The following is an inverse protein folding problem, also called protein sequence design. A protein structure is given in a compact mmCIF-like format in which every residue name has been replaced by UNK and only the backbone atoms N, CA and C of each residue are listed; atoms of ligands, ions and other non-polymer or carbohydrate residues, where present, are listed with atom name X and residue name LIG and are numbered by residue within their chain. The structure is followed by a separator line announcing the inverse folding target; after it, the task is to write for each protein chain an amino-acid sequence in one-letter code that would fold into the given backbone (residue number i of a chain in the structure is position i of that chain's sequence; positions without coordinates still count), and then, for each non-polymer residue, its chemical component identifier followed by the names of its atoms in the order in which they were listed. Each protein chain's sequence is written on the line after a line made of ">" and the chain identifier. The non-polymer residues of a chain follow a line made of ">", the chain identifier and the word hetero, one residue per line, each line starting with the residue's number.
data_IF_947141823100
#
_entry.id   IF_947141823100
#
_cell.length_a   1.000
_cell.length_b   1.000
_cell.length_c   1.000
_cell.angle_alpha   90.00
_cell.angle_beta   90.00
_cell.angle_gamma   90.00
#
_symmetry.space_group_name_H-M   'P 1'
#
loop_
_entity.id
_entity.type
_entity.pdbx_description
1 polymer ?
#
# COMPACT_ATOMS: atom_id res chain seq x y z
N UNK A 1 15.51 -25.90 -1.59
CA UNK A 1 14.02 -25.10 -1.47
C UNK A 1 13.21 -25.13 -0.41
N UNK A 2 13.71 -26.41 0.36
CA UNK A 2 12.94 -27.21 1.73
C UNK A 2 13.66 -26.74 2.69
N UNK A 3 14.84 -26.48 2.91
CA UNK A 3 15.72 -25.95 4.04
C UNK A 3 15.56 -24.43 4.22
N UNK A 4 15.41 -23.89 3.36
CA UNK A 4 15.13 -22.44 3.46
C UNK A 4 13.58 -22.50 4.08
N UNK A 5 12.62 -23.09 3.29
CA UNK A 5 11.25 -22.94 3.91
C UNK A 5 11.21 -23.48 5.44
N UNK A 6 11.61 -24.44 5.35
CA UNK A 6 12.46 -25.08 7.08
C UNK A 6 12.57 -23.41 8.06
N UNK A 7 14.05 -22.79 7.46
CA UNK A 7 14.16 -21.80 8.54
C UNK A 7 13.34 -20.52 8.21
N UNK A 8 12.51 -20.26 7.40
CA UNK A 8 11.91 -19.26 7.34
C UNK A 8 10.11 -19.68 8.03
N UNK A 9 10.05 -20.92 8.17
CA UNK A 9 8.63 -21.64 8.71
C UNK A 9 8.84 -21.94 10.36
N UNK A 10 10.21 -21.73 10.86
CA UNK A 10 10.60 -21.71 11.89
C UNK A 10 9.92 -20.49 12.70
N UNK A 11 9.52 -20.33 14.18
CA UNK A 11 8.72 -19.42 14.62
C UNK A 11 9.70 -17.68 14.73
N UNK A 12 10.88 -18.73 15.83
CA UNK A 12 11.93 -17.37 16.01
C UNK A 12 12.52 -16.78 14.93
N UNK A 13 13.23 -17.70 14.25
CA UNK A 13 12.90 -17.02 12.77
C UNK A 13 12.21 -16.11 12.23
N UNK A 14 11.22 -16.54 12.22
CA UNK A 14 9.87 -16.09 11.38
C UNK A 14 10.28 -13.95 12.28
N UNK A 15 9.88 -14.21 13.35
CA UNK A 15 9.58 -13.39 13.95
C UNK A 15 10.66 -12.34 13.98
N UNK A 16 12.25 -13.18 13.79
CA UNK A 16 13.55 -11.96 13.55
C UNK A 16 13.15 -11.57 12.27
N UNK A 17 13.12 -11.87 11.07
CA UNK A 17 13.13 -12.00 9.84
C UNK A 17 11.64 -10.76 9.47
N UNK A 18 10.96 -10.61 10.64
CA UNK A 18 9.47 -9.61 10.69
C UNK A 18 9.69 -8.31 11.27
N UNK A 19 11.02 -8.29 12.40
CA UNK A 19 11.19 -7.56 13.14
C UNK A 19 10.56 -5.93 12.95
N UNK A 20 9.78 -5.27 13.49
CA UNK A 20 10.20 -3.71 12.65
C UNK A 20 11.20 -3.00 13.43
N UNK A 21 11.70 -3.38 14.11
CA UNK A 21 12.89 -2.61 14.61
C UNK A 21 14.01 -3.65 14.85
N UNK A 22 14.73 -3.86 13.49
CA UNK A 22 16.20 -4.80 13.57
C UNK A 22 17.19 -3.99 14.52
N UNK A 23 17.76 -4.87 15.36
CA UNK A 23 18.79 -4.41 15.91
C UNK A 23 20.22 -4.72 15.07
N UNK A 24 21.40 -4.64 15.76
CA UNK A 24 22.74 -4.89 14.65
C UNK A 24 22.81 -6.36 15.26
N UNK A 25 23.26 -7.08 13.45
CA UNK A 25 22.79 -8.61 13.58
C UNK A 25 21.72 -9.28 13.12
N UNK A 26 20.66 -8.24 13.26
CA UNK A 26 19.47 -9.02 12.88
C UNK A 26 18.98 -7.96 11.92
N UNK A 27 19.26 -7.27 10.91
CA UNK A 27 19.07 -6.18 9.77
C UNK A 27 18.84 -7.26 8.72
N UNK A 28 17.96 -7.36 7.81
CA UNK A 28 17.69 -7.86 6.77
C UNK A 28 18.44 -8.46 5.79
N UNK A 29 19.86 -7.65 5.76
CA UNK A 29 20.66 -8.30 4.46
C UNK A 29 22.05 -9.25 5.78
N UNK A 30 21.73 -8.93 7.32
CA UNK A 30 22.63 -9.68 8.12
C UNK A 30 21.87 -11.41 8.43
N UNK A 31 20.39 -10.75 8.16
CA UNK A 31 19.91 -12.30 7.68
C UNK A 31 20.09 -13.11 6.99
N UNK A 32 19.24 -12.30 5.87
CA UNK A 32 20.15 -13.03 4.35
C UNK A 32 21.14 -13.55 3.94
N UNK A 33 22.48 -13.31 5.01
CA UNK A 33 23.31 -13.39 5.09
C UNK A 33 23.62 -15.18 5.54
N UNK A 34 22.76 -14.99 7.12
CA UNK A 34 23.02 -16.14 7.63
C UNK A 34 22.20 -17.20 6.93
N UNK A 35 20.93 -16.80 6.82
CA UNK A 35 20.19 -17.81 5.45
C UNK A 35 21.23 -18.75 4.30
N UNK A 36 21.95 -17.68 3.41
CA UNK A 36 22.97 -18.32 2.61
C UNK A 36 24.10 -19.54 3.53
N UNK A 37 24.52 -19.07 4.38
CA UNK A 37 25.26 -19.99 5.22
C UNK A 37 24.57 -21.26 5.53
N UNK A 38 23.16 -21.04 5.96
CA UNK A 38 23.14 -21.77 6.83
C UNK A 38 22.56 -22.68 5.27
N UNK A 39 21.68 -22.41 4.23
CA UNK A 39 21.20 -23.41 3.40
C UNK A 39 22.59 -24.09 2.61
N UNK A 40 23.91 -23.05 2.27
CA UNK A 40 25.11 -23.44 1.51
C UNK A 40 25.02 -24.84 2.49
N UNK A 41 25.76 -24.66 3.82
CA UNK A 41 26.02 -25.80 4.71
C UNK A 41 25.05 -27.01 4.72
N UNK A 42 24.06 -27.15 4.36
CA UNK A 42 23.05 -28.52 3.93
C UNK A 42 22.52 -29.07 2.83
N UNK A 43 22.79 -28.02 1.41
CA UNK A 43 22.22 -28.13 0.28
C UNK A 43 23.68 -28.67 -0.79
N UNK A 44 25.18 -27.65 0.29
CA UNK A 44 26.28 -27.86 -0.81
C UNK A 44 25.85 -26.73 -2.24
N UNK A 45 25.06 -25.44 -1.86
CA UNK A 45 24.95 -24.64 -3.04
C UNK A 45 25.78 -22.94 -2.24
N UNK A 46 25.49 -22.49 -3.51
CA UNK A 46 26.21 -21.35 -3.35
C UNK A 46 25.58 -19.71 -3.50
N UNK A 47 24.10 -19.80 -2.61
CA UNK A 47 23.42 -18.45 -3.00
C UNK A 47 24.19 -17.53 -2.03
N UNK A 48 23.82 -16.19 -2.02
CA UNK A 48 24.54 -15.34 -1.82
C UNK A 48 22.94 -14.16 -1.41
N UNK A 49 23.03 -13.21 -0.62
CA UNK A 49 22.31 -12.77 -0.24
C UNK A 49 21.27 -12.09 -1.19
N UNK A 50 21.60 -12.01 -2.37
CA UNK A 50 20.50 -11.66 -3.42
C UNK A 50 19.86 -12.38 -3.77
N UNK A 51 20.01 -13.60 -4.08
CA UNK A 51 19.16 -14.97 -4.32
C UNK A 51 18.89 -15.38 -2.98
N UNK A 52 18.69 -15.46 -1.79
CA UNK A 52 17.66 -15.47 -0.73
C UNK A 52 17.11 -14.65 -1.10
N UNK A 53 17.60 -13.06 -1.06
CA UNK A 53 15.81 -12.11 -1.11
C UNK A 53 15.52 -12.63 -2.15
N UNK A 54 15.91 -12.88 -3.45
CA UNK A 54 14.90 -13.40 -4.29
C UNK A 54 13.85 -14.83 -4.17
N UNK A 55 14.37 -15.38 -3.50
CA UNK A 55 13.42 -16.66 -3.03
C UNK A 55 12.51 -16.19 -2.01
N UNK A 56 12.93 -15.45 -0.77
CA UNK A 56 12.39 -15.40 0.04
C UNK A 56 10.73 -14.44 -0.19
N UNK A 57 11.30 -13.60 -1.49
CA UNK A 57 10.26 -12.96 -2.58
C UNK A 57 9.78 -13.96 -2.82
N UNK A 58 9.94 -14.48 -3.74
CA UNK A 58 8.99 -15.84 -4.47
C UNK A 58 8.17 -16.58 -3.76
N UNK A 59 8.70 -16.80 -2.43
CA UNK A 59 7.83 -18.06 -1.72
C UNK A 59 6.57 -16.90 -0.89
N UNK A 60 7.07 -15.74 -0.06
CA UNK A 60 6.23 -15.26 0.07
C UNK A 60 5.00 -14.72 -1.24
N UNK A 61 5.50 -14.10 -2.32
CA UNK A 61 4.19 -14.01 -3.23
C UNK A 61 3.60 -15.44 -3.88
N UNK A 62 4.27 -16.72 -3.26
CA UNK A 62 3.45 -17.59 -4.29
C UNK A 62 2.35 -18.19 -2.73
N UNK A 63 2.47 -18.05 -1.78
CA UNK A 63 1.75 -17.93 -0.29
C UNK A 63 1.04 -17.12 -0.88
N UNK A 64 0.66 -15.89 -1.09
CA UNK A 64 0.25 -14.79 -0.78
C UNK A 64 -1.44 -14.96 -2.22
N UNK A 65 -0.43 -15.71 -3.18
CA UNK A 65 -1.03 -15.86 -4.72
C UNK A 65 -2.35 -17.25 -4.17
N UNK A 66 -1.79 -17.96 -3.43
CA UNK A 66 -2.79 -19.29 -2.86
C UNK A 66 -3.68 -18.91 -1.75
N UNK A 67 -3.23 -17.98 -1.17
CA UNK A 67 -4.14 -16.98 -0.14
C UNK A 67 -5.44 -16.48 -0.75
N UNK A 68 -4.90 -15.72 -1.80
CA UNK A 68 -6.16 -14.75 -2.72
C UNK A 68 -7.03 -15.78 -3.20
N UNK A 69 -6.58 -16.76 -3.67
CA UNK A 69 -6.98 -18.13 -4.20
C UNK A 69 -8.36 -18.85 -3.08
N UNK A 70 -7.54 -18.87 -1.86
CA UNK A 70 -8.71 -19.43 -0.72
C UNK A 70 -9.68 -18.41 -0.48
N UNK A 71 -8.86 -16.89 -0.48
CA UNK A 71 -10.59 -15.63 -0.20
C UNK A 71 -11.25 -15.73 -1.36
N UNK A 72 -11.26 -15.69 -2.41
CA UNK A 72 -12.04 -15.50 -3.96
C UNK A 72 -13.23 -16.75 -4.18
N UNK A 73 -12.71 -17.56 -3.41
CA UNK A 73 -13.64 -19.02 -3.38
C UNK A 73 -14.79 -18.85 -2.95
N UNK A 74 -14.80 -17.50 -1.95
CA UNK A 74 -16.07 -17.98 -0.62
C UNK A 74 -17.65 -17.83 -1.65
N UNK A 75 -17.73 -18.21 -2.81
CA UNK A 75 -19.00 -18.20 -3.67
C UNK A 75 -19.23 -19.41 -4.16
N UNK A 76 -19.12 -20.48 -3.08
CA UNK A 76 -20.18 -21.53 -3.37
C UNK A 76 -19.76 -22.81 -4.22
N UNK A 77 -18.96 -23.01 -5.04
CA UNK A 77 -18.70 -24.04 -6.02
C UNK A 77 -17.15 -24.29 -6.40
N UNK A 78 -16.66 -24.99 -5.68
CA UNK A 78 -15.82 -25.70 -5.99
C UNK A 78 -15.59 -26.67 -4.60
N UNK A 79 -15.26 -27.92 -5.01
CA UNK A 79 -15.34 -29.49 -3.83
C UNK A 79 -13.78 -28.80 -3.01
N UNK A 80 -13.74 -28.38 -1.68
CA UNK A 80 -12.69 -28.36 -0.70
C UNK A 80 -11.50 -28.75 -1.16
N UNK A 81 -11.57 -30.33 -1.99
CA UNK A 81 -10.39 -30.98 -2.57
C UNK A 81 -9.75 -31.07 -3.57
N UNK A 82 -10.51 -29.71 -4.41
CA UNK A 82 -9.88 -29.28 -5.55
C UNK A 82 -9.35 -27.89 -5.31
N UNK A 83 -10.20 -27.32 -4.18
CA UNK A 83 -9.55 -26.33 -4.05
C UNK A 83 -8.22 -26.28 -3.31
N UNK A 84 -8.20 -27.15 -2.51
CA UNK A 84 -6.79 -27.68 -1.93
C UNK A 84 -5.36 -27.53 -2.65
N UNK A 85 -6.11 -28.61 -3.69
CA UNK A 85 -5.04 -29.23 -4.89
C UNK A 85 -4.67 -28.29 -5.68
N UNK A 86 -5.50 -27.32 -5.43
CA UNK A 86 -4.62 -25.71 -6.82
C UNK A 86 -3.83 -25.01 -5.71
N UNK A 87 -4.15 -24.66 -4.63
CA UNK A 87 -3.45 -23.80 -3.54
C UNK A 87 -2.23 -24.68 -3.10
N UNK A 88 -1.96 -26.01 -3.10
CA UNK A 88 -0.48 -26.86 -3.08
C UNK A 88 0.13 -26.83 -4.48
N UNK A 89 -0.82 -26.74 -5.59
CA UNK A 89 0.22 -26.91 -6.69
C UNK A 89 1.15 -25.48 -6.71
N UNK A 90 0.03 -24.30 -6.33
CA UNK A 90 0.96 -22.69 -6.57
C UNK A 90 1.59 -22.34 -5.63
N UNK A 91 1.63 -23.08 -4.24
CA UNK A 91 2.40 -23.04 -2.78
C UNK A 91 2.09 -24.72 -2.24
N UNK A 92 3.65 -25.32 -2.95
CA UNK A 92 3.40 -26.84 -1.48
C UNK A 92 3.48 -26.83 -0.58
N UNK A 93 4.20 -25.89 -0.52
CA UNK A 93 4.27 -25.77 1.54
C UNK A 93 3.53 -24.81 2.25
N UNK A 94 2.30 -24.69 1.22
CA UNK A 94 1.24 -23.63 1.66
C UNK A 94 0.69 -23.79 3.21
N UNK A 95 0.58 -25.41 4.00
CA UNK A 95 0.37 -25.44 5.21
C UNK A 95 1.34 -25.19 6.22
N UNK A 96 3.01 -25.09 5.84
CA UNK A 96 3.97 -24.23 6.92
C UNK A 96 3.85 -23.25 6.93
N UNK A 97 3.71 -22.45 5.93
CA UNK A 97 4.05 -20.57 5.31
C UNK A 97 2.44 -20.58 6.17
N UNK A 98 0.86 -20.87 6.02
CA UNK A 98 0.06 -20.22 6.45
C UNK A 98 -0.13 -20.33 7.86
N UNK A 99 0.49 -21.98 8.25
CA UNK A 99 0.56 -21.72 10.07
C UNK A 99 1.34 -20.70 10.70
N UNK A 100 2.31 -20.16 9.81
CA UNK A 100 3.14 -18.79 10.62
C UNK A 100 2.61 -17.70 10.24
N UNK A 101 2.02 -17.69 9.23
CA UNK A 101 1.37 -15.98 8.43
C UNK A 101 0.08 -15.72 8.96
N UNK A 102 -0.38 -16.80 8.95
CA UNK A 102 -1.52 -17.17 9.87
C UNK A 102 -1.83 -16.47 11.23
N UNK A 103 -0.56 -16.59 11.89
CA UNK A 103 -0.66 -16.12 13.76
C UNK A 103 -1.13 -17.64 14.01
N UNK A 104 -1.15 -18.65 13.85
CA UNK A 104 -1.59 -19.78 14.65
C UNK A 104 -0.65 -20.51 15.11
N UNK A 105 0.99 -20.09 14.83
CA UNK A 105 2.16 -20.48 15.75
C UNK A 105 2.18 -19.86 16.97
N UNK A 106 1.20 -19.82 17.70
CA UNK A 106 1.22 -18.96 19.16
C UNK A 106 1.96 -19.79 20.24
N UNK A 107 3.16 -19.83 20.86
CA UNK A 107 3.72 -20.45 21.81
C UNK A 107 3.14 -20.80 23.00
N UNK A 108 1.74 -20.40 23.35
CA UNK A 108 0.60 -21.51 23.84
C UNK A 108 -0.72 -21.65 23.07
N UNK A 109 -0.69 -22.71 22.51
CA UNK A 109 -2.42 -22.87 21.95
C UNK A 109 -3.56 -22.87 22.83
N UNK A 110 -4.19 -22.25 23.03
CA UNK A 110 -5.62 -21.12 23.53
C UNK A 110 -5.81 -23.16 23.80
N UNK A 111 -6.26 -23.30 25.40
CA UNK A 111 -6.82 -24.98 25.49
C UNK A 111 -8.28 -25.11 24.88
N UNK A 112 -7.89 -26.45 24.42
CA UNK A 112 -9.17 -26.67 23.20
C UNK A 112 -10.27 -26.52 24.11
N UNK A 113 -11.21 -25.35 23.37
CA UNK A 113 -12.67 -25.25 24.15
C UNK A 113 -13.56 -26.33 23.74
N UNK A 114 -13.53 -27.25 24.51
CA UNK A 114 -14.80 -28.15 24.26
C UNK A 114 -16.27 -27.39 24.77
N UNK A 115 -16.86 -27.57 23.12
CA UNK A 115 -17.76 -26.79 22.71
C UNK A 115 -18.96 -27.70 24.08
N UNK A 116 -19.25 -26.82 25.10
CA UNK A 116 -19.76 -27.05 25.74
C UNK A 116 -21.29 -26.53 25.07
N UNK A 117 -22.08 -27.62 24.28
CA UNK A 117 -23.66 -27.87 24.05
C UNK A 117 -23.27 -28.24 25.36
N UNK A 118 -25.02 -28.15 25.80
CA UNK A 118 -25.07 -28.26 27.36
C UNK A 118 -25.00 -27.83 28.64
N UNK A 119 -25.29 -26.68 28.99
CA UNK A 119 -25.95 -26.12 29.39
C UNK A 119 -27.49 -25.69 29.07
N UNK A 120 -28.18 -25.85 29.88
CA UNK A 120 -29.74 -25.74 30.23
C UNK A 120 -30.00 -24.20 30.09
N UNK A 121 -31.15 -24.41 28.79
CA UNK A 121 -32.46 -23.61 29.00
C UNK A 121 -32.45 -22.02 29.81
N UNK A 122 -32.53 -21.28 28.64
CA UNK A 122 -33.46 -20.10 29.40
C UNK A 122 -34.32 -19.58 28.25
N UNK A 123 -35.32 -19.21 28.44
CA UNK A 123 -36.72 -19.27 27.68
C UNK A 123 -37.21 -18.49 26.13
N UNK A 124 -37.46 -19.16 25.02
CA UNK A 124 -38.30 -18.38 24.16
C UNK A 124 -38.44 -16.79 25.02
N UNK A 125 -38.54 -15.58 23.86
CA UNK A 125 -39.21 -14.95 23.37
C UNK A 125 -39.33 -14.63 22.09
N UNK A 126 -39.98 -15.24 21.06
CA UNK A 126 -40.78 -14.74 19.55
C UNK A 126 -41.60 -14.19 19.96
N UNK A 127 -41.24 -12.48 19.04
CA UNK A 127 -42.06 -11.97 18.05
C UNK A 127 -40.83 -11.34 16.78
N UNK A 128 -41.44 -11.46 16.24
CA UNK A 128 -42.30 -11.34 14.76
C UNK A 128 -41.96 -9.92 14.79
N UNK A 129 -41.63 -9.48 13.12
CA UNK A 129 -42.27 -8.55 12.24
C UNK A 129 -41.36 -8.38 11.10
N UNK A 130 -42.04 -10.06 10.09
CA UNK A 130 -41.43 -9.81 8.54
C UNK A 130 -42.13 -8.61 7.77
N UNK A 131 -41.25 -7.51 7.59
CA UNK A 131 -42.26 -7.08 6.23
C UNK A 131 -41.03 -6.73 5.39
N UNK A 132 -41.75 -7.35 3.76
CA UNK A 132 -40.98 -7.65 2.41
C UNK A 132 -42.05 -6.49 1.91
N UNK A 133 -40.94 -5.92 0.86
CA UNK A 133 -41.21 -5.46 -0.56
C UNK A 133 -39.89 -5.87 -1.23
N UNK A 134 -40.51 -6.52 -1.91
CA UNK A 134 -40.17 -6.51 -3.78
C UNK A 134 -40.60 -4.99 -4.33
N UNK A 135 -39.42 -4.78 -4.81
CA UNK A 135 -39.25 -3.96 -6.36
C UNK A 135 -38.39 -3.68 -7.26
N UNK A 136 -38.36 -4.17 -8.21
CA UNK A 136 -37.43 -3.61 -9.30
C UNK A 136 -37.91 -2.82 -9.86
N UNK A 137 -36.87 -1.99 -10.59
CA UNK A 137 -37.42 -1.02 -11.69
C UNK A 137 -36.21 -0.95 -12.17
N UNK A 138 -36.00 -1.12 -13.51
CA UNK A 138 -34.74 -0.62 -14.32
C UNK A 138 -34.76 0.95 -14.97
N UNK A 139 -33.74 1.23 -15.69
CA UNK A 139 -33.54 2.00 -16.50
C UNK A 139 -32.90 3.83 -16.32
N UNK A 140 -32.02 4.20 -16.54
CA UNK A 140 -31.59 4.79 -17.64
C UNK A 140 -31.39 6.51 -17.01
N UNK A 141 -30.37 6.76 -17.51
CA UNK A 141 -29.91 8.01 -18.19
C UNK A 141 -29.85 9.52 -17.51
N UNK A 142 -28.85 10.31 -17.51
CA UNK A 142 -28.83 11.78 -17.85
C UNK A 142 -28.67 12.86 -16.97
N UNK A 143 -27.19 13.39 -16.93
CA UNK A 143 -27.21 14.89 -16.69
C UNK A 143 -28.28 15.58 -16.65
N UNK A 144 -28.40 16.53 -15.48
CA UNK A 144 -27.76 18.12 -15.22
C UNK A 144 -28.03 18.87 -14.09
N UNK A 145 -27.36 19.29 -13.76
CA UNK A 145 -27.55 21.38 -13.35
C UNK A 145 -28.09 21.26 -11.82
N UNK A 146 -27.41 22.28 -11.58
CA UNK A 146 -28.12 23.43 -10.78
C UNK A 146 -28.43 23.43 -9.21
N UNK A 147 -27.71 23.67 -8.24
CA UNK A 147 -27.78 25.36 -7.72
C UNK A 147 -29.19 25.09 -6.41
N UNK A 148 -28.42 25.33 -5.33
CA UNK A 148 -28.75 26.31 -4.18
C UNK A 148 -28.29 26.43 -2.89
N UNK A 149 -27.41 27.92 -2.53
CA UNK A 149 -27.39 28.29 -1.14
C UNK A 149 -26.74 27.97 -0.11
N UNK A 150 -25.96 29.01 0.21
CA UNK A 150 -26.12 29.67 1.46
C UNK A 150 -25.65 29.01 2.72
N UNK A 151 -24.53 29.54 3.79
CA UNK A 151 -24.20 29.94 4.30
C UNK A 151 -22.76 30.59 4.88
N UNK A 152 -22.46 31.79 4.51
CA UNK A 152 -21.61 32.84 4.64
C UNK A 152 -21.35 33.37 6.03
N UNK A 153 -20.49 32.82 7.11
CA UNK A 153 -19.65 32.98 8.14
C UNK A 153 -18.39 32.86 8.30
N UNK A 154 -17.39 33.78 8.27
CA UNK A 154 -16.58 34.35 9.14
C UNK A 154 -15.16 33.48 9.31
N UNK A 155 -14.12 34.40 9.02
CA UNK A 155 -12.65 34.53 9.51
C UNK A 155 -11.62 33.63 8.51
N UNK A 156 -11.09 34.63 8.00
CA UNK A 156 -9.97 34.85 7.15
C UNK A 156 -9.12 36.01 8.40
N UNK A 157 -8.08 35.70 8.78
CA UNK A 157 -6.64 36.39 9.58
C UNK A 157 -6.03 37.23 8.18
N UNK A 158 -6.08 38.79 8.69
CA UNK A 158 -5.12 39.67 8.17
C UNK A 158 -4.46 40.47 8.86
N UNK A 159 -3.02 40.34 9.20
CA UNK A 159 -2.05 40.57 9.15
C UNK A 159 -2.33 42.57 9.50
N UNK A 160 -1.96 43.21 10.21
CA UNK A 160 -1.79 44.71 10.76
C UNK A 160 -0.53 44.97 11.15
N UNK A 161 -0.35 45.54 10.39
CA UNK A 161 1.02 46.24 10.77
C UNK A 161 0.76 47.81 10.54
N UNK A 162 0.45 48.97 11.38
CA UNK A 162 0.87 50.09 10.92
C UNK A 162 0.66 50.90 12.77
N UNK A 163 1.55 51.45 13.23
CA UNK A 163 2.60 52.84 12.73
C UNK A 163 0.93 53.98 13.97
N UNK A 164 1.52 54.46 15.27
CA UNK A 164 1.67 55.35 16.03
C UNK A 164 0.15 56.24 16.18
N UNK A 165 0.64 55.93 17.46
CA UNK A 165 -0.50 57.61 18.53
C UNK A 165 0.21 58.03 19.44
N UNK A 166 0.64 59.05 19.21
CA UNK A 166 1.02 60.31 19.86
C UNK A 166 0.79 59.92 21.46
N UNK A 167 1.42 59.24 22.40
CA UNK A 167 1.14 59.95 23.75
C UNK A 167 1.83 61.00 24.59
N UNK A 168 0.94 62.18 24.83
CA UNK A 168 0.96 63.70 24.79
C UNK A 168 1.79 63.36 26.15
N UNK A 169 2.78 64.04 26.13
CA UNK A 169 3.29 64.32 27.34
C UNK A 169 2.59 65.23 28.83
N UNK A 170 2.33 65.01 29.52
CA UNK A 170 2.29 65.53 30.39
C UNK A 170 3.28 65.82 31.95
N UNK A 171 3.94 66.21 31.94
CA UNK A 171 5.09 66.51 33.09
C UNK A 171 4.42 67.62 33.89
N UNK A 172 3.94 66.16 35.12
CA UNK A 172 3.86 66.93 36.03
C UNK A 172 4.76 67.22 36.86
N UNK A 173 5.98 68.27 37.09
CA UNK A 173 6.85 68.48 38.76
C UNK A 173 5.99 68.39 39.71
N UNK A 174 5.85 67.25 40.36
CA UNK A 174 5.63 67.15 41.54
C UNK A 174 6.41 67.30 42.58
N UNK A 175 6.68 68.29 43.54
CA UNK A 175 7.52 68.82 44.03
C UNK A 175 7.49 67.47 45.46
N UNK A 176 8.19 66.76 45.62
CA UNK A 176 8.42 65.87 46.52
C UNK A 176 8.68 66.32 48.03
N UNK A 177 7.44 67.06 48.24
CA UNK A 177 8.04 67.37 49.86
C UNK A 177 9.10 66.24 50.91
N UNK A 178 9.63 66.11 51.17
CA UNK A 178 10.43 65.02 52.10
C UNK A 178 9.61 64.55 53.37
N UNK A 179 9.37 65.34 53.79
CA UNK A 179 7.89 64.70 55.10
C UNK A 179 7.11 64.01 54.47
N UNK A 180 6.55 64.25 53.44
CA UNK A 180 5.56 63.42 53.15
C UNK A 180 6.27 62.10 52.67
N UNK A 181 7.04 62.09 52.31
CA UNK A 181 7.63 60.34 51.94
C UNK A 181 8.26 60.14 52.73
N UNK A 182 8.65 60.27 54.43
CA UNK A 182 9.01 60.17 55.01
C UNK A 182 7.38 59.11 56.14
N UNK A 183 6.70 60.16 56.35
CA UNK A 183 5.26 59.68 56.54
C UNK A 183 4.99 58.29 55.50
N UNK A 184 4.85 58.27 54.47
CA UNK A 184 4.51 57.17 53.25
C UNK A 184 5.23 55.54 53.94
N UNK A 185 6.79 56.15 54.16
CA UNK A 185 7.34 55.37 54.53
C UNK A 185 7.19 54.69 56.15
N UNK A 186 6.97 55.67 57.25
CA UNK A 186 6.76 55.41 58.37
C UNK A 186 5.48 54.24 58.69
N UNK A 187 4.07 54.72 57.55
CA UNK A 187 2.82 54.44 57.22
C UNK A 187 3.08 52.71 57.00
N UNK A 188 3.95 52.29 55.71
CA UNK A 188 4.38 50.85 55.21
C UNK A 188 5.26 50.10 56.15
N UNK A 189 5.72 50.86 56.71
CA UNK A 189 6.93 50.06 58.10
C UNK A 189 5.88 49.83 59.28
N UNK A 190 4.75 50.80 59.34
CA UNK A 190 3.78 50.14 60.39
C UNK A 190 3.10 49.06 60.08
N UNK A 191 2.39 49.56 58.76
CA UNK A 191 1.59 48.85 57.82
C UNK A 191 2.36 46.93 57.82
N UNK A 192 3.65 46.88 57.53
CA UNK A 192 4.43 45.63 56.98
C UNK A 192 4.55 45.14 58.78
N UNK A 193 4.27 45.51 59.89
CA UNK A 193 4.69 44.45 61.58
C UNK A 193 3.33 43.98 61.97
N UNK A 194 2.20 45.01 61.20
CA UNK A 194 0.53 44.39 61.89
C UNK A 194 -0.02 43.70 60.91
N UNK A 195 0.46 43.23 59.78
CA UNK A 195 -0.06 42.16 59.55
C UNK A 195 0.25 40.34 59.74
N UNK A 196 -1.02 39.88 60.81
CA UNK A 196 -0.74 38.40 61.05
C UNK A 196 -0.42 37.86 60.00
N UNK A 197 0.24 37.16 59.73
CA UNK A 197 0.56 35.99 58.86
C UNK A 197 -0.63 35.11 59.25
N UNK A 198 -1.48 35.20 58.18
CA UNK A 198 -2.42 34.22 57.87
C UNK A 198 -2.02 33.66 56.97
N UNK A 199 -1.15 32.25 57.60
CA UNK A 199 -0.87 30.84 56.83
C UNK A 199 -2.10 30.38 55.74
N UNK A 200 -2.66 30.73 54.99
CA UNK A 200 -3.89 30.41 54.64
C UNK A 200 -3.78 30.56 52.47
N UNK A 201 -3.34 31.24 52.42
CA UNK A 201 -3.45 31.66 50.66
C UNK A 201 -2.51 31.06 50.07
N UNK A 202 -1.13 31.17 50.10
CA UNK A 202 -0.02 30.40 49.68
C UNK A 202 -0.13 29.27 48.88
N UNK A 203 -1.31 28.17 49.05
CA UNK A 203 -1.39 27.35 48.52
C UNK A 203 -2.53 27.53 47.39
N UNK A 204 -3.61 28.50 46.79
CA UNK A 204 -4.44 28.66 46.47
C UNK A 204 -3.75 29.41 44.97
N UNK A 205 -3.01 30.53 45.03
CA UNK A 205 -2.48 31.05 44.56
C UNK A 205 -1.61 30.19 43.40
N UNK A 206 -0.72 29.18 44.15
CA UNK A 206 -0.15 27.89 43.24
C UNK A 206 -0.77 26.70 42.88
N UNK A 207 -2.33 26.55 43.39
CA UNK A 207 -3.08 25.84 42.91
C UNK A 207 -3.49 26.45 41.65
N UNK A 208 -3.99 27.54 41.33
CA UNK A 208 -4.25 28.32 40.28
C UNK A 208 -2.94 28.58 38.91
N UNK A 209 -2.02 28.39 39.77
CA UNK A 209 -0.64 28.60 38.57
C UNK A 209 -0.47 27.25 38.18
N UNK A 210 -0.46 26.41 39.06
CA UNK A 210 -0.56 24.64 38.24
C UNK A 210 -1.51 24.61 37.48
N UNK A 211 -2.86 24.98 37.57
CA UNK A 211 -3.92 24.78 36.65
C UNK A 211 -3.83 25.55 35.17
N UNK A 212 -3.31 26.29 35.88
CA UNK A 212 -2.96 27.86 34.19
C UNK A 212 -1.62 26.89 33.52
N UNK A 213 -0.42 26.42 34.05
CA UNK A 213 0.49 25.85 33.25
C UNK A 213 0.05 24.22 32.76
N UNK A 214 -0.71 23.66 33.86
CA UNK A 214 -0.93 22.12 32.90
C UNK A 214 -2.09 22.72 31.75
N UNK A 215 -3.10 23.69 31.84
CA UNK A 215 -3.69 23.88 30.54
C UNK A 215 -2.90 24.40 29.25
N UNK A 216 -1.91 25.59 29.65
CA UNK A 216 -0.52 25.44 28.39
C UNK A 216 -0.28 24.04 27.83
N UNK A 217 0.01 23.04 28.86
CA UNK A 217 0.58 22.17 28.31
C UNK A 217 0.17 20.98 27.59
N UNK A 218 -1.60 21.28 27.84
CA UNK A 218 -2.60 20.62 27.16
C UNK A 218 -2.75 20.79 26.03
N UNK A 219 -2.36 22.25 25.55
CA UNK A 219 -2.70 22.97 24.56
C UNK A 219 -1.63 22.78 23.13
N UNK A 220 0.18 23.00 23.86
CA UNK A 220 1.14 22.13 23.35
C UNK A 220 1.13 21.10 22.94
N UNK A 221 0.77 20.52 23.55
CA UNK A 221 0.21 18.09 23.48
C UNK A 221 -0.80 18.34 22.11
N UNK A 222 -1.78 19.06 22.25
CA UNK A 222 -2.81 19.20 21.49
C UNK A 222 -2.49 19.59 20.04
N UNK A 223 -1.47 20.64 19.64
CA UNK A 223 -1.18 21.66 18.69
C UNK A 223 -0.13 20.22 17.88
N UNK A 224 0.72 19.77 18.95
CA UNK A 224 1.98 18.84 18.72
C UNK A 224 1.35 17.42 17.77
N UNK A 225 0.21 16.93 18.84
CA UNK A 225 -0.65 15.93 18.45
C UNK A 225 -0.98 16.17 16.75
N UNK A 226 -1.61 17.63 16.61
CA UNK A 226 -2.48 17.63 15.53
C UNK A 226 -1.10 17.89 14.26
N UNK A 227 -0.32 18.42 14.64
CA UNK A 227 0.83 18.58 13.58
C UNK A 227 1.78 17.21 13.50
N UNK A 228 1.91 16.15 14.25
CA UNK A 228 1.91 14.60 14.13
C UNK A 228 0.60 14.15 13.13
N UNK A 229 -0.09 14.55 13.27
CA UNK A 229 -1.68 13.92 12.24
C UNK A 229 -1.32 14.96 10.69
N UNK A 230 -0.86 15.87 10.88
CA UNK A 230 -0.85 16.25 9.39
C UNK A 230 0.26 15.93 8.69
N UNK A 231 1.69 15.95 9.54
CA UNK A 231 2.81 15.14 8.68
C UNK A 231 2.35 13.70 8.29
N UNK A 232 1.65 12.74 8.94
CA UNK A 232 0.78 11.59 8.82
C UNK A 232 0.23 11.50 7.50
N UNK A 233 -0.81 12.54 7.28
CA UNK A 233 -1.58 12.34 6.19
C UNK A 233 -0.63 12.92 5.29
N UNK A 234 0.61 14.19 5.00
CA UNK A 234 1.52 14.37 4.33
C UNK A 234 2.12 13.29 3.52
N UNK A 235 2.50 12.53 4.37
CA UNK A 235 3.33 11.36 4.27
C UNK A 235 2.79 10.17 3.47
N UNK A 236 1.31 9.84 3.46
CA UNK A 236 0.53 8.76 2.99
C UNK A 236 -0.07 9.39 1.55
N UNK A 237 -0.37 11.01 1.87
CA UNK A 237 -0.65 11.51 -0.15
C UNK A 237 0.35 11.24 -0.71
N UNK A 238 1.52 11.83 0.07
CA UNK A 238 2.87 11.43 -0.83
C UNK A 238 3.16 9.98 -1.54
N UNK A 239 3.19 8.85 -0.83
CA UNK A 239 3.16 7.96 -0.62
C UNK A 239 2.27 7.24 -2.04
N UNK A 240 0.93 7.57 -1.99
CA UNK A 240 -0.30 7.37 -2.68
C UNK A 240 -0.15 8.03 -4.12
N UNK A 241 0.56 9.24 -4.35
CA UNK A 241 0.84 10.10 -5.68
C UNK A 241 2.19 9.27 -6.03
N UNK A 242 3.07 8.92 -4.95
CA UNK A 242 4.27 7.91 -5.99
C UNK A 242 3.97 6.38 -6.47
N UNK A 243 2.96 6.17 -5.64
CA UNK A 243 2.16 4.64 -5.93
C UNK A 243 1.81 5.10 -7.67
N UNK A 244 0.94 6.01 -7.61
CA UNK A 244 0.28 6.44 -8.96
C UNK A 244 1.09 6.95 -9.88
N UNK A 245 2.00 7.49 -9.70
CA UNK A 245 3.36 8.44 -10.55
C UNK A 245 3.65 6.41 -11.52
N UNK A 246 4.38 5.70 -10.17
CA UNK A 246 4.86 4.46 -10.48
C UNK A 246 4.07 3.16 -11.36
N UNK A 247 2.19 2.86 -11.28
CA UNK A 247 1.28 2.89 -11.96
C UNK A 247 1.02 3.06 -13.64
N UNK A 248 1.08 4.69 -13.10
CA UNK A 248 1.23 5.46 -14.86
C UNK A 248 2.49 4.64 -15.45
N UNK A 249 3.85 4.97 -15.20
CA UNK A 249 5.29 4.34 -15.71
C UNK A 249 4.65 3.03 -16.35
N UNK A 250 4.54 1.85 -15.40
CA UNK A 250 4.21 0.62 -16.00
C UNK A 250 3.23 0.75 -17.02
N UNK A 251 2.00 1.41 -17.19
CA UNK A 251 1.07 1.10 -17.85
C UNK A 251 2.24 1.47 -19.24
N UNK A 252 2.22 2.79 -19.24
CA UNK A 252 3.26 3.39 -20.56
C UNK A 252 3.98 2.27 -21.38
N UNK A 253 5.21 1.27 -20.00
CA UNK A 253 5.70 0.74 -20.64
C UNK A 253 5.15 -0.58 -21.46
N UNK A 254 4.25 -0.90 -20.63
CA UNK A 254 3.29 -1.70 -21.75
C UNK A 254 2.86 -1.63 -22.74
N UNK A 255 2.18 -0.46 -23.07
CA UNK A 255 2.03 -0.36 -23.88
C UNK A 255 2.63 0.25 -25.25
N UNK A 256 4.15 0.43 -24.87
CA UNK A 256 5.05 0.30 -25.86
C UNK A 256 5.49 -0.72 -25.95
N UNK A 257 5.92 -1.73 -25.40
CA UNK A 257 5.73 -3.19 -25.53
C UNK A 257 5.21 -3.64 -26.17
N UNK A 258 3.57 -3.74 -26.14
CA UNK A 258 2.61 -3.98 -26.83
C UNK A 258 2.87 -3.38 -28.19
N UNK A 259 2.86 -2.01 -28.44
CA UNK A 259 3.09 -1.37 -29.64
C UNK A 259 4.16 -2.26 -30.77
N UNK A 260 5.31 -2.78 -30.17
CA UNK A 260 6.89 -3.05 -30.05
C UNK A 260 6.24 -4.38 -30.67
N UNK A 261 5.81 -5.23 -30.00
CA UNK A 261 5.28 -6.46 -30.86
C UNK A 261 4.29 -6.65 -31.94
N UNK A 262 3.41 -5.60 -32.29
CA UNK A 262 2.40 -5.26 -33.23
C UNK A 262 3.48 -5.25 -34.46
N UNK A 263 4.24 -4.12 -34.32
CA UNK A 263 5.17 -3.61 -35.32
C UNK A 263 5.92 -4.64 -35.78
N UNK A 264 6.74 -5.63 -34.99
CA UNK A 264 6.95 -6.97 -35.46
C UNK A 264 6.17 -8.11 -35.80
N UNK A 265 4.71 -8.44 -35.66
CA UNK A 265 3.59 -8.99 -36.49
C UNK A 265 3.61 -8.66 -37.59
N UNK A 266 3.31 -7.37 -37.74
CA UNK A 266 3.08 -7.19 -39.25
C UNK A 266 4.33 -6.98 -40.33
N UNK A 267 6.08 -6.56 -39.67
CA UNK A 267 7.11 -6.94 -40.56
C UNK A 267 7.39 -8.47 -41.21
N UNK A 268 6.37 -9.70 -39.74
CA UNK A 268 7.06 -10.61 -40.05
C UNK A 268 5.58 -11.02 -40.84
N UNK A 269 4.19 -10.92 -40.91
CA UNK A 269 3.27 -11.04 -41.99
C UNK A 269 4.21 -10.47 -43.92
N UNK A 270 4.43 -9.13 -43.71
CA UNK A 270 4.62 -8.50 -44.86
C UNK A 270 5.79 -9.16 -45.35
N UNK A 271 6.48 -10.13 -44.53
CA UNK A 271 7.78 -10.49 -45.05
C UNK A 271 7.43 -12.44 -46.03
N UNK A 272 6.26 -12.32 -45.36
CA UNK A 272 5.84 -13.53 -45.51
C UNK A 272 5.06 -13.60 -46.82
N UNK A 273 3.93 -12.52 -47.33
CA UNK A 273 3.44 -12.09 -48.15
C UNK A 273 4.75 -11.64 -49.30
N UNK A 274 5.59 -11.31 -48.91
CA UNK A 274 6.62 -11.08 -50.04
C UNK A 274 7.27 -12.79 -50.27
N UNK A 275 7.69 -13.46 -49.76
CA UNK A 275 8.08 -14.57 -50.02
C UNK A 275 7.33 -15.55 -50.64
N UNK A 276 5.46 -15.31 -50.03
CA UNK A 276 4.67 -16.10 -51.29
C UNK A 276 4.29 -15.71 -52.58
N UNK A 277 4.75 -13.94 -52.49
CA UNK A 277 4.91 -13.76 -54.09
C UNK A 277 5.73 -14.20 -54.98
N UNK A 278 7.17 -14.21 -54.29
CA UNK A 278 8.49 -15.17 -54.83
C UNK A 278 7.87 -16.52 -55.25
N UNK A 279 7.02 -17.30 -54.38
CA UNK A 279 6.99 -18.67 -54.56
C UNK A 279 6.27 -18.99 -55.30
N UNK A 280 4.83 -17.82 -55.47
CA UNK A 280 4.18 -17.85 -56.69
C UNK A 280 4.92 -17.55 -57.95
N UNK A 281 5.64 -16.79 -58.56
CA UNK A 281 6.22 -16.42 -59.62
C UNK A 281 6.97 -17.25 -59.93
N UNK A 282 8.28 -17.94 -59.28
CA UNK A 282 8.96 -19.20 -59.69
C UNK A 282 8.34 -20.35 -59.82
N UNK A 283 6.93 -20.31 -59.03
CA UNK A 283 5.88 -22.11 -59.64
C UNK A 283 5.22 -21.48 -61.22
N UNK A 284 5.08 -20.18 -61.36
CA UNK A 284 4.43 -20.22 -62.86
C UNK A 284 5.85 -19.63 -63.64
N UNK A 285 6.87 -19.87 -63.24
CA UNK A 285 8.17 -19.69 -64.24
C UNK A 285 8.50 -21.38 -64.32
N UNK A 286 8.57 -21.91 -63.47
CA UNK A 286 8.80 -23.21 -63.88
C UNK A 286 7.75 -24.11 -64.68
N UNK A 287 6.44 -23.64 -64.62
CA UNK A 287 5.17 -24.20 -65.37
C UNK A 287 5.66 -24.00 -66.86
N UNK A 288 5.89 -22.48 -67.27
CA UNK A 288 5.92 -22.03 -67.92
C UNK A 288 6.81 -23.03 -69.18
N UNK A 289 8.50 -22.60 -68.20
CA UNK A 289 9.40 -24.04 -68.59
C UNK A 289 9.21 -25.54 -69.15
N UNK A 290 8.61 -25.69 -68.49
CA UNK A 290 7.72 -27.24 -68.38
C UNK A 290 6.87 -27.20 -69.81
N UNK A 291 5.98 -26.27 -69.97
CA UNK A 291 5.39 -25.99 -71.32
C UNK A 291 6.15 -26.00 -72.44
N UNK A 292 7.42 -24.69 -72.69
CA UNK A 292 8.33 -25.11 -73.79
C UNK A 292 8.92 -26.06 -74.07
N UNK A 293 9.02 -27.08 -72.42
CA UNK A 293 10.03 -28.43 -73.07
C UNK A 293 9.12 -29.63 -74.03
N UNK A 294 8.08 -29.19 -73.10
CA UNK A 294 6.93 -30.06 -74.34
C UNK A 294 6.50 -29.84 -75.45
N UNK A 295 6.51 -28.61 -75.49
CA UNK A 295 6.36 -27.82 -77.32
C UNK A 295 7.22 -28.43 -77.83
N UNK A 296 8.30 -28.05 -77.26
CA UNK A 296 9.49 -28.80 -78.24
C UNK A 296 9.84 -29.85 -78.68
N UNK A 297 9.54 -31.25 -77.66
CA UNK A 297 9.47 -32.18 -77.30
C UNK A 297 8.52 -32.81 -78.23
N UNK A 298 7.44 -32.19 -78.75
CA UNK A 298 6.37 -32.50 -79.82
C UNK A 298 6.47 -32.20 -80.70
N UNK A 299 7.19 -31.10 -80.91
CA UNK A 299 7.89 -30.29 -82.50
C UNK A 299 8.71 -31.46 -82.79
N UNK A 300 10.03 -32.13 -81.89
CA UNK A 300 10.68 -33.05 -82.93
C UNK A 300 9.72 -34.45 -82.58
N UNK A 301 9.13 -35.00 -81.66
CA UNK A 301 8.36 -35.93 -81.93
C UNK A 301 7.32 -36.07 -83.74
N UNK A 302 6.99 -34.89 -83.86
CA UNK A 302 6.37 -34.59 -85.37
C UNK A 302 7.59 -34.59 -86.22
N UNK A 303 8.72 -34.35 -86.09
CA UNK A 303 9.98 -33.97 -87.34
C UNK A 303 10.03 -35.82 -87.46
N UNK A 304 10.48 -35.92 -86.16
CA UNK A 304 10.85 -38.03 -86.62
C UNK A 304 9.86 -38.66 -87.21
N UNK A 305 8.79 -38.51 -87.04
CA UNK A 305 7.33 -39.15 -88.04
C UNK A 305 7.53 -38.77 -89.30
N UNK A 306 7.42 -37.54 -89.62
CA UNK A 306 7.61 -37.22 -90.60
C UNK A 306 9.12 -37.95 -91.47
N UNK A 307 10.06 -37.85 -90.63
CA UNK A 307 11.64 -38.88 -91.49
C UNK A 307 10.90 -39.81 -91.51
N UNK A 308 10.44 -40.69 -90.79
CA UNK A 308 9.61 -41.90 -90.73
C UNK A 308 9.44 -42.52 -92.42
N UNK A 309 8.82 -41.52 -92.06
CA UNK A 309 7.19 -41.87 -93.84
C UNK A 309 7.59 -41.67 -95.11
N UNK A 310 9.06 -40.58 -94.79
CA UNK A 310 9.70 -40.21 -96.10
C UNK A 310 10.63 -41.31 -96.79
#
# INVERSE_FOLDING_TARGET
>A
MSTLVDWLTDYENHKRLNNPRPVSGSKPIDLQREIAVHVNALNGTEWDEGHVKSKIQYARKKYQDAKTLANSTGEGDTDKTTLRKRMLELCPDYDRFHAVYSGTLTDDPPPPVQSSRYAKGHAFDSDTNSDSTDSEVEASGSSNTENLTGNTSKRSCATGVSRSRKAKKTRLQHEVNSSSLRKAIDDLRERSVSVPIQGGTFGEDNISIGRREEAVRRREDNVSSREAVAKREEAITMRENNFMEFMQYERELLKDRIASFEREREKVHESFEREKAVLERNKEMAVASLNRDKDRFDEQLKAFNKEKEA
#
